data_IF_732943652605
#
_entry.id   IF_732943652605
#
_cell.length_a   1.000
_cell.length_b   1.000
_cell.length_c   1.000
_cell.angle_alpha   90.00
_cell.angle_beta   90.00
_cell.angle_gamma   90.00
#
_symmetry.space_group_name_H-M   'P 1'
#
loop_
_entity.id
_entity.type
_entity.pdbx_description
1 polymer ?
#
# COMPACT_ATOMS: atom_id res chain seq x y z
N UNK A 1 13.92 8.36 21.20
CA UNK A 1 13.06 7.41 22.12
C UNK A 1 12.10 6.81 21.13
N UNK A 2 12.90 5.29 21.63
CA UNK A 2 11.75 4.41 21.24
C UNK A 2 10.50 3.85 21.23
N UNK A 3 9.78 3.97 20.22
CA UNK A 3 8.40 3.83 20.39
C UNK A 3 7.87 2.51 20.25
N UNK A 4 7.23 1.77 20.73
CA UNK A 4 6.34 0.32 20.70
C UNK A 4 5.94 0.03 18.97
N UNK A 5 5.91 1.15 18.19
CA UNK A 5 5.92 0.90 16.85
C UNK A 5 7.13 0.47 16.53
N UNK A 6 8.24 0.47 16.78
CA UNK A 6 9.64 -0.07 16.02
C UNK A 6 10.09 -1.27 16.33
N UNK A 7 9.35 -2.11 16.85
CA UNK A 7 9.47 -3.23 17.61
C UNK A 7 8.99 -4.65 16.14
N UNK A 8 9.64 -5.33 15.78
CA UNK A 8 8.96 -6.24 14.47
C UNK A 8 10.15 -6.34 13.24
N UNK A 9 9.88 -7.21 12.77
CA UNK A 9 10.42 -7.48 10.88
C UNK A 9 10.13 -5.67 10.44
N UNK A 10 10.82 -5.09 9.22
CA UNK A 10 10.75 -4.32 8.93
C UNK A 10 9.35 -4.76 7.59
N UNK A 11 9.16 -5.44 7.30
CA UNK A 11 8.18 -6.01 6.08
C UNK A 11 7.93 -7.35 6.73
N UNK A 12 6.53 -7.48 6.46
CA UNK A 12 6.25 -9.20 6.36
C UNK A 12 5.60 -9.18 5.39
N UNK A 13 6.04 -10.76 4.68
CA UNK A 13 5.57 -11.42 3.92
C UNK A 13 4.36 -12.37 3.79
N UNK A 14 3.58 -12.50 2.86
CA UNK A 14 2.39 -13.29 2.98
C UNK A 14 1.90 -14.08 1.63
N UNK A 15 1.37 -14.97 1.13
CA UNK A 15 1.15 -15.24 -0.56
C UNK A 15 1.44 -16.09 -1.23
N UNK A 16 0.86 -16.31 -2.02
CA UNK A 16 1.65 -17.22 -2.90
C UNK A 16 2.62 -16.84 -3.82
N UNK A 17 3.39 -17.73 -4.04
CA UNK A 17 4.80 -16.99 -5.52
C UNK A 17 4.44 -17.06 -7.16
N UNK A 18 3.56 -16.31 -7.54
CA UNK A 18 2.64 -16.28 -8.64
C UNK A 18 2.00 -14.97 -8.57
N UNK A 19 2.60 -13.70 -9.40
CA UNK A 19 2.18 -12.78 -9.42
C UNK A 19 0.91 -11.97 -9.58
N UNK A 20 0.29 -10.61 -9.10
CA UNK A 20 0.57 -10.04 -8.53
C UNK A 20 1.11 -9.54 -7.30
N UNK A 21 2.70 -8.99 -7.05
CA UNK A 21 2.58 -8.28 -5.74
C UNK A 21 1.86 -7.09 -5.59
N UNK A 22 1.60 -6.89 -4.14
CA UNK A 22 0.95 -5.60 -3.53
C UNK A 22 1.76 -5.28 -2.61
N UNK A 23 2.31 -4.32 -2.54
CA UNK A 23 3.27 -3.14 -1.46
C UNK A 23 2.26 -1.85 -0.47
N UNK A 24 2.62 -2.78 0.22
CA UNK A 24 1.45 -1.93 1.33
C UNK A 24 2.63 -0.80 2.67
N UNK A 25 2.45 0.23 2.31
CA UNK A 25 2.58 0.98 3.24
C UNK A 25 2.08 1.76 3.95
N UNK A 26 2.44 1.14 5.45
CA UNK A 26 1.42 1.31 6.45
C UNK A 26 2.29 2.36 7.61
N UNK A 27 1.48 3.22 7.14
CA UNK A 27 1.81 4.41 8.45
C UNK A 27 1.43 4.61 9.62
N UNK A 28 0.14 4.26 9.92
CA UNK A 28 -0.37 4.00 11.20
C UNK A 28 0.14 3.06 11.76
N UNK A 29 1.08 1.80 11.37
CA UNK A 29 1.60 0.45 11.98
C UNK A 29 0.69 -0.62 12.66
N UNK A 30 -0.71 -0.80 11.65
CA UNK A 30 -1.74 -1.65 12.10
C UNK A 30 -0.92 -3.12 12.15
N UNK A 31 0.15 -3.56 11.42
CA UNK A 31 1.08 -4.96 11.47
C UNK A 31 1.93 -4.52 12.92
N UNK A 32 0.49 -4.57 14.51
CA UNK A 32 1.69 -4.13 15.57
C UNK A 32 2.88 -5.75 15.81
N UNK A 33 2.23 -6.38 15.21
CA UNK A 33 2.39 -7.93 15.38
C UNK A 33 3.61 -8.63 14.81
N UNK A 34 3.62 -7.92 13.48
CA UNK A 34 4.74 -9.03 12.74
C UNK A 34 3.80 -10.10 11.91
N UNK A 35 2.36 -9.62 11.67
CA UNK A 35 1.65 -10.55 11.10
C UNK A 35 0.74 -9.39 10.01
N UNK A 36 -0.06 -10.40 8.90
CA UNK A 36 -1.07 -9.30 8.33
C UNK A 36 -2.08 -9.23 9.08
N UNK A 37 -2.80 -8.25 9.30
CA UNK A 37 -4.76 -8.26 9.17
C UNK A 37 -5.12 -9.62 8.90
N UNK A 38 -5.99 -9.88 9.74
CA UNK A 38 -6.20 -11.45 9.53
C UNK A 38 -7.69 -10.53 8.58
N UNK A 39 -8.08 -9.72 8.00
CA UNK A 39 -8.77 -8.86 6.85
C UNK A 39 -8.25 -9.02 5.68
N UNK A 40 -7.20 -9.66 5.38
CA UNK A 40 -6.58 -9.53 4.23
C UNK A 40 -6.15 -10.70 4.11
N UNK A 41 -6.08 -11.69 4.53
CA UNK A 41 -6.53 -13.08 4.62
C UNK A 41 -6.75 -13.58 2.88
N UNK A 42 -7.99 -13.01 2.56
CA UNK A 42 -8.97 -13.22 1.02
C UNK A 42 -7.94 -12.95 0.28
N UNK A 43 -7.03 -11.82 0.23
CA UNK A 43 -6.61 -11.58 -0.61
C UNK A 43 -5.30 -12.29 -0.99
N UNK A 44 -4.90 -13.01 -0.46
CA UNK A 44 -3.56 -14.00 -0.27
C UNK A 44 -3.59 -15.27 -1.53
N UNK A 45 -4.67 -15.23 -2.36
CA UNK A 45 -5.14 -16.23 -3.30
C UNK A 45 -5.11 -15.15 -4.50
N UNK A 46 -5.17 -13.64 -4.55
CA UNK A 46 -5.00 -13.04 -5.25
C UNK A 46 -3.40 -12.38 -5.65
N UNK A 47 -2.54 -11.77 -4.43
CA UNK A 47 -1.30 -11.06 -4.65
C UNK A 47 -0.73 -12.04 -3.54
N UNK A 48 0.56 -11.67 -3.70
CA UNK A 48 1.61 -11.62 -2.80
C UNK A 48 1.96 -10.47 -1.91
N UNK A 49 1.31 -10.31 -0.77
CA UNK A 49 1.29 -9.04 0.27
C UNK A 49 2.58 -8.57 0.49
N UNK A 50 3.41 -7.48 0.38
CA UNK A 50 4.45 -7.17 1.61
C UNK A 50 4.26 -5.99 2.22
N UNK A 51 3.88 -6.00 3.25
CA UNK A 51 3.14 -5.07 4.51
C UNK A 51 4.43 -4.40 4.96
N UNK A 52 5.03 -3.10 4.37
CA UNK A 52 6.02 -2.17 5.07
C UNK A 52 5.41 -1.07 5.98
N UNK A 53 6.30 -1.43 7.05
CA UNK A 53 5.82 -0.30 8.35
C UNK A 53 6.44 1.10 8.34
N UNK A 54 6.13 2.50 8.01
CA UNK A 54 6.41 3.68 7.51
C UNK A 54 7.87 4.44 8.25
N UNK A 55 8.26 3.84 9.29
CA UNK A 55 8.82 4.49 10.39
C UNK A 55 10.25 4.07 9.59
N UNK A 56 10.09 2.29 8.79
CA UNK A 56 11.56 2.12 8.74
C UNK A 56 11.63 2.67 7.26
N UNK A 57 10.79 2.26 6.50
CA UNK A 57 10.56 3.01 5.10
C UNK A 57 10.92 4.37 4.67
N UNK A 58 11.18 5.22 5.71
CA UNK A 58 11.70 6.95 5.75
C UNK A 58 12.98 6.67 5.96
N UNK A 59 13.53 6.13 6.99
CA UNK A 59 15.12 5.18 7.37
C UNK A 59 15.80 4.87 6.19
N UNK A 60 15.19 3.86 5.45
CA UNK A 60 15.87 3.79 4.19
C UNK A 60 15.82 4.69 2.89
N UNK A 61 15.85 5.45 3.50
CA UNK A 61 15.94 6.61 1.81
C UNK A 61 14.41 6.72 0.91
N UNK A 62 13.63 6.08 1.53
CA UNK A 62 12.20 5.37 0.53
C UNK A 62 12.35 4.64 -0.35
N UNK A 63 13.13 4.19 -0.50
CA UNK A 63 12.91 2.87 -1.52
C UNK A 63 12.48 1.37 -0.77
N UNK A 64 11.21 1.52 -1.25
CA UNK A 64 10.25 0.61 -0.44
C UNK A 64 10.29 -0.73 -1.83
N UNK A 65 11.20 -0.66 -2.76
CA UNK A 65 11.46 -1.70 -3.40
C UNK A 65 12.88 -2.60 -2.53
N UNK A 66 13.26 -2.62 -2.48
CA UNK A 66 14.17 -3.16 -1.44
C UNK A 66 13.48 -4.66 -0.53
N UNK A 67 12.48 -3.85 -0.75
CA UNK A 67 11.17 -4.70 0.24
C UNK A 67 10.19 -5.29 -0.98
N UNK A 68 10.40 -5.72 -2.12
CA UNK A 68 9.90 -6.24 -3.39
C UNK A 68 10.55 -7.47 -3.67
N UNK A 69 10.03 -8.49 -3.35
CA UNK A 69 10.06 -9.88 -4.12
C UNK A 69 10.69 -9.74 -5.76
N UNK A 70 12.31 -9.81 -5.93
CA UNK A 70 12.97 -10.23 -7.23
C UNK A 70 12.32 -10.74 -8.00
N UNK A 71 11.75 -11.55 -8.05
CA UNK A 71 10.85 -12.54 -8.71
C UNK A 71 9.28 -11.84 -9.61
N UNK A 72 8.83 -10.78 -8.64
CA UNK A 72 7.72 -10.29 -8.98
C UNK A 72 8.00 -9.09 -10.13
N UNK A 73 7.37 -9.52 -11.40
CA UNK A 73 7.13 -8.76 -13.14
C UNK A 73 6.01 -7.84 -12.76
N UNK A 74 5.26 -7.90 -11.63
CA UNK A 74 4.22 -7.10 -11.72
C UNK A 74 3.79 -6.36 -10.32
N UNK A 75 4.13 -5.09 -9.73
CA UNK A 75 3.74 -4.81 -8.49
C UNK A 75 2.17 -3.03 -8.38
N UNK A 76 1.92 -3.60 -7.46
CA UNK A 76 1.05 -2.42 -7.34
C UNK A 76 1.27 -1.75 -5.34
N UNK A 77 1.03 -0.53 -5.82
CA UNK A 77 1.34 0.02 -4.32
C UNK A 77 0.46 0.36 -3.33
N UNK A 78 0.33 0.20 -2.40
CA UNK A 78 -0.81 0.72 -1.44
C UNK A 78 -0.47 1.44 -0.32
N UNK A 79 -0.97 2.75 -0.54
CA UNK A 79 -0.87 3.81 1.14
C UNK A 79 -1.99 4.21 1.32
N UNK A 80 -2.12 4.44 3.06
CA UNK A 80 -2.98 5.57 3.69
C UNK A 80 -2.66 6.73 3.72
N UNK A 81 -3.70 7.54 3.85
CA UNK A 81 -3.14 9.09 4.50
C UNK A 81 -1.90 9.67 3.78
N UNK A 82 -1.18 9.92 4.80
CA UNK A 82 0.03 10.92 4.76
C UNK A 82 1.38 9.53 4.16
N UNK A 83 0.90 9.10 3.57
CA UNK A 83 1.73 7.73 3.40
C UNK A 83 1.45 7.74 1.94
N UNK A 84 0.59 8.68 1.12
CA UNK A 84 0.45 8.46 0.01
C UNK A 84 1.47 9.43 -1.21
N UNK A 85 2.02 10.66 -0.14
CA UNK A 85 3.67 11.09 -1.23
C UNK A 85 4.06 9.74 -1.23
N UNK A 86 4.64 8.96 -0.67
CA UNK A 86 5.71 8.08 -0.27
C UNK A 86 5.40 7.06 -1.49
N UNK A 87 3.78 6.63 -1.54
CA UNK A 87 3.77 5.89 -2.81
C UNK A 87 3.99 6.18 -3.80
N UNK A 88 3.51 7.86 -4.17
CA UNK A 88 4.04 8.15 -5.54
C UNK A 88 5.40 8.46 -5.51
N UNK A 89 6.32 9.10 -4.85
CA UNK A 89 7.42 9.22 -4.82
C UNK A 89 8.58 7.49 -5.53
N UNK A 90 7.86 6.97 -4.88
CA UNK A 90 8.12 4.97 -4.97
C UNK A 90 7.74 4.95 -6.87
N UNK A 91 6.62 4.78 -6.58
CA UNK A 91 6.40 4.84 -8.29
C UNK A 91 7.30 5.63 -9.49
N UNK A 92 7.43 6.79 -8.95
CA UNK A 92 8.15 7.59 -10.23
C UNK A 92 9.83 7.29 -10.48
N UNK A 93 10.06 6.42 -9.05
CA UNK A 93 11.65 5.85 -8.92
C UNK A 93 11.45 4.59 -9.65
N UNK A 94 10.35 3.65 -9.76
CA UNK A 94 10.12 2.46 -10.21
C UNK A 94 8.90 2.07 -11.11
N UNK A 95 9.30 3.30 -12.00
CA UNK A 95 8.12 3.49 -13.40
C UNK A 95 7.97 2.12 -14.30
N UNK A 96 9.07 1.67 -14.00
CA UNK A 96 9.65 0.02 -14.79
C UNK A 96 8.95 -1.39 -14.34
N UNK A 97 8.55 -1.15 -13.25
CA UNK A 97 7.74 -2.50 -12.51
C UNK A 97 6.39 -2.01 -11.77
N UNK A 98 6.56 -0.92 -11.49
CA UNK A 98 4.95 -0.40 -10.49
C UNK A 98 3.93 -0.54 -11.95
N UNK A 99 2.74 -0.98 -11.94
CA UNK A 99 1.47 -1.22 -12.58
C UNK A 99 0.71 -0.09 -12.25
N UNK A 100 0.42 -0.04 -10.93
CA UNK A 100 -0.97 0.97 -10.59
C UNK A 100 0.02 1.38 -8.70
N UNK A 101 -0.63 2.48 -8.53
CA UNK A 101 -0.56 3.29 -7.25
C UNK A 101 -2.22 3.00 -6.74
N UNK A 102 -2.20 2.84 -5.56
CA UNK A 102 -3.75 2.10 -4.79
C UNK A 102 -3.59 3.27 -3.38
N UNK A 103 -4.43 4.69 -3.47
CA UNK A 103 -4.51 5.49 -2.99
C UNK A 103 -6.03 4.76 -1.45
N UNK A 104 -6.00 5.21 -0.30
CA UNK A 104 -7.05 5.43 0.55
C UNK A 104 -6.73 6.36 1.99
N UNK A 105 -7.79 7.16 1.47
CA UNK A 105 -8.16 8.67 2.20
C UNK A 105 -6.58 9.32 1.86
N UNK A 106 -5.83 9.94 0.79
CA UNK A 106 -5.04 10.02 0.74
C UNK A 106 -4.78 11.39 1.19
N UNK A 107 -3.55 12.18 1.59
CA UNK A 107 -3.38 13.44 2.31
C UNK A 107 -2.19 13.97 1.30
N UNK A 108 -2.75 14.03 0.06
CA UNK A 108 -2.13 15.09 -1.14
C UNK A 108 -2.46 15.58 -2.19
N UNK A 109 -1.97 16.59 -2.67
CA UNK A 109 -2.32 17.25 -3.80
C UNK A 109 -3.04 16.44 -5.14
N UNK A 110 -4.33 16.91 -5.32
CA UNK A 110 -4.66 15.97 -6.90
C UNK A 110 -3.91 16.29 -8.10
N UNK A 111 -2.97 17.17 -8.34
CA UNK A 111 -2.14 17.97 -9.09
C UNK A 111 -0.99 17.02 -8.81
N UNK A 112 -0.45 16.58 -7.75
CA UNK A 112 0.98 15.56 -7.61
C UNK A 112 0.40 14.59 -8.13
N UNK A 113 -1.05 14.22 -8.39
CA UNK A 113 -1.46 12.87 -8.81
C UNK A 113 -1.49 12.67 -10.40
N UNK A 114 -1.96 13.88 -10.79
CA UNK A 114 -2.13 13.28 -12.11
C UNK A 114 -0.88 14.17 -13.05
N UNK A 115 0.51 13.74 -12.59
CA UNK A 115 1.42 13.89 -13.42
C UNK A 115 2.30 12.60 -13.22
N UNK A 116 1.50 12.05 -13.01
CA UNK A 116 2.50 10.61 -12.69
C UNK A 116 2.65 9.45 -14.01
N UNK A 117 4.35 8.82 -13.92
CA UNK A 117 4.11 7.62 -15.24
C UNK A 117 3.15 6.88 -14.84
N UNK A 118 3.02 6.32 -13.74
CA UNK A 118 1.85 5.09 -13.48
C UNK A 118 0.28 5.56 -12.92
N UNK A 119 -0.46 4.67 -13.72
CA UNK A 119 -1.92 5.17 -13.09
C UNK A 119 -1.86 4.96 -11.41
N UNK A 120 -2.65 6.15 -11.07
CA UNK A 120 -3.09 6.16 -9.49
C UNK A 120 -4.52 6.38 -9.33
N UNK A 121 -4.93 5.51 -8.47
CA UNK A 121 -6.58 5.10 -8.41
C UNK A 121 -6.65 4.85 -6.39
N UNK A 122 -7.78 6.03 -6.46
CA UNK A 122 -8.20 5.97 -4.86
C UNK A 122 -9.26 5.30 -4.88
N UNK A 123 -8.75 4.34 -4.25
CA UNK A 123 -9.87 3.18 -4.11
C UNK A 123 -11.02 3.21 -3.31
N UNK A 124 -10.70 4.11 -1.62
CA UNK A 124 -11.74 4.05 -0.70
C UNK A 124 -11.31 5.84 -0.46
N UNK A 125 -11.97 6.30 0.05
CA UNK A 125 -12.26 7.72 0.85
C UNK A 125 -13.19 7.76 1.98
N UNK A 126 -13.11 7.99 3.22
CA UNK A 126 -13.99 8.32 4.34
C UNK A 126 -15.26 9.13 3.79
N UNK A 127 -16.21 8.83 3.97
CA UNK A 127 -17.50 9.53 3.88
C UNK A 127 -17.43 10.96 4.96
N UNK A 128 -16.86 11.37 5.78
CA UNK A 128 -16.18 12.31 6.46
C UNK A 128 -15.50 13.07 6.64
N UNK A 129 -15.00 13.64 5.18
CA UNK A 129 -14.16 14.45 4.41
C UNK A 129 -14.71 15.75 4.54
N UNK A 130 -15.78 16.12 4.68
CA UNK A 130 -16.45 17.63 4.39
C UNK A 130 -15.87 18.57 5.71
N UNK A 131 -15.50 17.82 6.32
CA UNK A 131 -15.10 18.78 7.52
C UNK A 131 -13.49 17.95 8.14
N UNK A 132 -12.99 18.75 8.17
CA UNK A 132 -11.10 19.00 8.59
C UNK A 132 -10.64 17.93 9.28
N UNK A 133 -10.26 17.15 9.03
CA UNK A 133 -9.18 16.10 10.07
C UNK A 133 -9.93 14.32 10.17
N UNK A 134 -11.07 13.92 9.77
CA UNK A 134 -11.37 12.30 9.44
C UNK A 134 -10.36 11.57 9.86
N UNK A 135 -9.61 10.77 10.48
CA UNK A 135 -8.74 9.97 10.75
C UNK A 135 -8.84 9.08 9.41
N UNK A 136 -7.60 8.59 8.14
CA UNK A 136 -7.90 8.15 7.12
C UNK A 136 -8.65 6.23 7.80
N UNK A 137 -9.24 6.45 6.99
CA UNK A 137 -9.75 4.63 6.91
C UNK A 137 -8.39 3.34 7.18
N UNK A 138 -8.49 2.67 8.26
CA UNK A 138 -7.76 1.96 8.49
C UNK A 138 -7.24 0.60 7.49
N UNK A 139 -6.19 0.69 6.93
CA UNK A 139 -5.34 -0.76 6.08
C UNK A 139 -6.13 -1.87 5.89
N UNK A 140 -6.50 -2.24 7.48
CA UNK A 140 -7.21 -3.62 7.91
C UNK A 140 -8.90 -3.45 8.05
N UNK A 141 -9.65 -2.36 7.69
CA UNK A 141 -11.01 -1.79 7.48
C UNK A 141 -11.95 -2.96 6.50
N UNK A 142 -12.85 -3.43 6.01
CA UNK A 142 -13.24 -4.55 5.22
C UNK A 142 -13.48 -3.68 3.96
N UNK A 143 -13.97 -2.25 4.27
CA UNK A 143 -14.47 -1.15 3.05
C UNK A 143 -13.26 -1.29 1.94
N UNK A 144 -11.79 -0.93 2.59
CA UNK A 144 -10.87 -1.25 2.48
C UNK A 144 -9.91 -2.20 1.16
N UNK A 145 -10.41 -3.10 2.28
CA UNK A 145 -9.87 -4.44 1.69
C UNK A 145 -10.68 -5.11 0.33
N UNK A 146 -11.91 -4.98 0.57
CA UNK A 146 -13.39 -4.83 -0.29
C UNK A 146 -12.63 -3.92 -1.45
N UNK A 147 -12.19 -2.71 -1.71
CA UNK A 147 -11.77 -1.79 -2.67
C UNK A 147 -10.74 -2.19 -3.06
N UNK A 148 -9.63 -2.44 -2.49
CA UNK A 148 -8.43 -2.93 -2.98
C UNK A 148 -8.73 -4.14 -3.71
N UNK A 149 -9.30 -5.43 -3.35
CA UNK A 149 -9.68 -6.41 -4.09
C UNK A 149 -10.07 -6.45 -4.94
N UNK A 150 -10.88 -5.30 -5.82
CA UNK A 150 -11.68 -5.04 -6.84
C UNK A 150 -10.98 -4.32 -7.54
N UNK A 151 -10.20 -3.43 -6.66
CA UNK A 151 -8.99 -2.80 -7.61
C UNK A 151 -8.23 -3.90 -8.95
N UNK A 152 -7.70 -4.53 -8.26
CA UNK A 152 -6.94 -5.45 -8.40
C UNK A 152 -7.36 -6.67 -9.42
N UNK A 153 -8.74 -6.95 -9.35
CA UNK A 153 -9.53 -7.86 -10.33
C UNK A 153 -9.32 -6.81 -11.46
N UNK A 154 -9.63 -5.66 -11.86
CA UNK A 154 -9.70 -4.91 -12.40
C UNK A 154 -8.54 -4.40 -13.38
N UNK A 155 -7.68 -4.41 -12.56
CA UNK A 155 -5.97 -4.41 -12.96
C UNK A 155 -5.21 -5.80 -13.88
N UNK A 156 -5.42 -6.64 -13.16
CA UNK A 156 -5.58 -8.08 -13.40
C UNK A 156 -6.42 -9.32 -14.18
N UNK A 157 -7.05 -8.79 -14.85
CA UNK A 157 -8.92 -9.31 -15.18
C UNK A 157 -7.72 -10.98 -15.60
N UNK A 158 -8.47 -11.70 -15.30
CA UNK A 158 -7.91 -13.76 -15.58
C UNK A 158 -8.66 -13.64 -17.09
N UNK A 159 -7.33 -13.62 -18.07
CA UNK A 159 -7.34 -13.81 -19.50
C UNK A 159 -8.29 -15.20 -19.61
#
# INVERSE_FOLDING_TARGET
MNSPRSQGPPVVYEGRCREPALLVLDAEGEAKRGDLPPTWQPLLDRARIGWVRMPVFLEQRGDAFAFVPQDAERVYVLANGTAAEAAVRVSQLHADVVRSVLLVDPVTDERSLGALPVPVRVVAVSEDTRNDAGAPLPLGHPIVVDAVEKALRELEPVG
#
